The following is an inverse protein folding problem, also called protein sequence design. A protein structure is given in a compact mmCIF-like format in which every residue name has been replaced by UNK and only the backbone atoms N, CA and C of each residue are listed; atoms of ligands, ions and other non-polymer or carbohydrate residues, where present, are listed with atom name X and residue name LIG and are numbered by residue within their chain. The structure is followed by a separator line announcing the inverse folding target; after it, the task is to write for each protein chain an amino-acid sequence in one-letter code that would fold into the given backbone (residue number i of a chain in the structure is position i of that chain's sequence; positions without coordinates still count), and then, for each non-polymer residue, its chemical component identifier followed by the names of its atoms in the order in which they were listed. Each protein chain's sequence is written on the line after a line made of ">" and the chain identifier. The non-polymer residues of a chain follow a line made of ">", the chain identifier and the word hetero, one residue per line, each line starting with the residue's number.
data_IF_853583753580
#
_entry.id   IF_853583753580
#
_cell.length_a   1.000
_cell.length_b   1.000
_cell.length_c   1.000
_cell.angle_alpha   90.00
_cell.angle_beta   90.00
_cell.angle_gamma   90.00
#
_symmetry.space_group_name_H-M   'P 1'
#
loop_
_entity.id
_entity.type
_entity.pdbx_description
1 polymer ?
#
# COMPACT_ATOMS: atom_id res chain seq x y z
N UNK A 1 3.56 34.15 -4.99
CA UNK A 1 2.73 33.47 -4.07
C UNK A 1 3.16 32.77 -2.94
N UNK A 2 2.75 33.05 -1.31
CA UNK A 2 3.66 32.66 -0.54
C UNK A 2 2.86 31.19 0.10
N UNK A 3 3.34 30.40 0.00
CA UNK A 3 2.78 28.77 0.27
C UNK A 3 3.46 28.58 1.46
N UNK A 4 2.75 28.09 2.47
CA UNK A 4 3.14 27.15 3.71
C UNK A 4 4.35 26.50 3.33
N UNK A 5 5.44 26.52 4.25
CA UNK A 5 6.93 25.73 4.40
C UNK A 5 6.77 24.04 4.51
N UNK A 6 5.91 23.79 4.61
CA UNK A 6 5.45 22.03 4.43
C UNK A 6 5.05 22.01 2.81
N UNK A 7 4.12 23.02 2.01
CA UNK A 7 3.94 22.50 1.16
C UNK A 7 5.21 22.54 0.17
N UNK A 8 5.94 23.35 0.21
CA UNK A 8 7.51 23.62 -0.37
C UNK A 8 8.71 22.43 0.17
N UNK A 9 8.28 22.15 0.77
CA UNK A 9 9.29 20.67 1.32
C UNK A 9 8.59 19.71 0.41
N UNK A 10 7.26 19.18 0.77
CA UNK A 10 6.51 18.12 -0.51
C UNK A 10 7.05 18.66 -1.86
N UNK A 11 6.91 19.58 -2.43
CA UNK A 11 7.13 19.64 -3.83
C UNK A 11 8.56 19.36 -4.17
N UNK A 12 9.74 19.85 -3.48
CA UNK A 12 10.42 19.88 -3.09
C UNK A 12 11.64 18.43 -3.51
N UNK A 13 10.96 17.73 -2.02
CA UNK A 13 11.95 16.54 -1.50
C UNK A 13 10.72 15.22 -1.57
N UNK A 14 9.36 15.30 -2.06
CA UNK A 14 9.10 14.27 -2.22
C UNK A 14 9.42 13.17 -3.30
N UNK A 15 10.70 13.22 -3.73
CA UNK A 15 11.56 12.37 -4.58
C UNK A 15 12.61 11.90 -3.75
N UNK A 16 12.93 12.28 -3.00
CA UNK A 16 14.10 12.24 -1.79
C UNK A 16 13.86 10.85 -1.37
N UNK A 17 14.67 10.13 -1.36
CA UNK A 17 15.07 8.81 -0.80
C UNK A 17 15.66 8.69 0.88
N UNK A 18 15.46 7.83 1.53
CA UNK A 18 15.68 7.75 3.18
C UNK A 18 17.48 7.70 2.82
N UNK A 19 18.02 6.82 1.81
CA UNK A 19 19.16 6.19 1.94
C UNK A 19 20.15 7.45 0.67
N UNK A 20 19.57 8.80 0.30
CA UNK A 20 20.12 9.45 -0.08
C UNK A 20 20.36 9.66 -1.69
N UNK A 21 19.55 8.18 -2.32
CA UNK A 21 20.06 8.34 -3.80
C UNK A 21 18.74 8.79 -4.27
N UNK A 22 18.30 9.84 -3.79
CA UNK A 22 16.49 10.50 -4.29
C UNK A 22 17.07 12.12 -5.17
N UNK A 23 16.66 12.64 -5.06
CA UNK A 23 17.06 14.20 -6.32
C UNK A 23 15.84 15.00 -5.70
N UNK A 24 15.95 16.29 -5.61
CA UNK A 24 17.45 16.74 -6.10
C UNK A 24 18.40 17.18 -5.42
N UNK A 25 18.21 16.94 -3.96
CA UNK A 25 19.40 17.31 -3.46
C UNK A 25 20.42 16.27 -2.67
N UNK A 26 19.53 14.81 -2.68
CA UNK A 26 19.87 13.44 -2.30
C UNK A 26 19.79 13.59 -0.54
N UNK A 27 19.27 14.34 0.36
CA UNK A 27 18.70 14.42 1.61
C UNK A 27 18.73 13.07 1.67
N UNK A 28 19.09 12.42 3.49
CA UNK A 28 19.19 11.49 3.86
C UNK A 28 18.18 11.47 5.46
N UNK A 29 17.60 10.20 5.92
CA UNK A 29 16.67 10.12 6.78
C UNK A 29 16.39 11.08 7.38
N UNK A 30 16.30 11.92 8.62
CA UNK A 30 16.21 13.43 8.92
C UNK A 30 15.91 14.59 8.74
N UNK A 31 16.87 14.76 7.52
CA UNK A 31 16.82 16.09 6.36
C UNK A 31 15.37 15.95 5.63
N UNK A 32 15.06 15.18 5.60
CA UNK A 32 13.72 15.32 4.84
C UNK A 32 12.41 15.23 5.50
N UNK A 33 11.85 16.37 4.98
CA UNK A 33 10.36 16.89 5.84
C UNK A 33 9.88 15.75 6.10
N UNK A 34 9.19 15.60 7.03
CA UNK A 34 8.05 14.35 7.16
C UNK A 34 6.98 14.39 6.47
N UNK A 35 6.25 15.57 5.78
CA UNK A 35 5.23 15.50 4.76
C UNK A 35 5.53 14.73 3.10
N UNK A 36 6.89 15.57 2.66
CA UNK A 36 7.75 14.56 2.03
C UNK A 36 7.67 13.07 1.68
N UNK A 37 7.84 12.76 2.80
CA UNK A 37 8.29 11.24 3.22
C UNK A 37 6.44 10.43 3.42
N UNK A 38 5.96 10.93 3.81
CA UNK A 38 4.26 10.93 3.05
C UNK A 38 3.84 10.33 2.05
N UNK A 39 4.11 12.10 1.07
CA UNK A 39 3.71 12.01 0.01
C UNK A 39 4.76 11.10 -0.87
N UNK A 40 5.32 10.98 -0.73
CA UNK A 40 6.88 10.01 -1.75
C UNK A 40 5.89 8.48 -1.71
N UNK A 41 5.47 7.95 -0.46
CA UNK A 41 4.77 6.69 -0.57
C UNK A 41 3.99 7.09 -1.27
N UNK A 42 2.86 8.06 -0.97
CA UNK A 42 1.53 7.76 -1.95
C UNK A 42 1.90 8.33 -3.34
N UNK A 43 3.10 9.10 -3.69
CA UNK A 43 3.49 9.27 -5.17
C UNK A 43 3.34 8.30 -5.54
N UNK A 44 4.74 7.23 -5.33
CA UNK A 44 4.92 5.79 -5.44
C UNK A 44 3.99 4.90 -5.76
N UNK A 45 2.61 4.52 -4.75
CA UNK A 45 1.21 4.00 -4.96
C UNK A 45 0.25 4.47 -6.20
N UNK A 46 0.24 5.69 -6.28
CA UNK A 46 -0.58 6.08 -6.98
C UNK A 46 0.17 6.16 -8.89
N UNK A 47 1.18 6.06 -8.88
CA UNK A 47 1.86 5.94 -10.37
C UNK A 47 2.43 4.62 -10.55
N UNK A 48 2.65 3.51 -9.62
CA UNK A 48 2.52 2.30 -9.98
C UNK A 48 1.05 1.65 -10.22
N UNK A 49 0.16 1.92 -9.79
CA UNK A 49 -1.25 1.50 -9.61
C UNK A 49 -1.82 2.45 -10.75
N UNK A 50 -1.45 3.55 -11.50
CA UNK A 50 -2.16 3.92 -12.57
C UNK A 50 -1.00 3.46 -14.03
N UNK A 51 -2.16 3.21 -15.11
CA UNK A 51 -2.05 2.89 -16.37
C UNK A 51 -1.52 4.00 -17.15
N UNK A 52 -0.06 3.99 -17.21
CA UNK A 52 0.50 4.67 -18.15
C UNK A 52 1.05 3.68 -19.03
N UNK A 53 -0.17 4.20 -19.87
CA UNK A 53 -0.15 3.90 -21.41
C UNK A 53 0.37 2.27 -21.92
N UNK A 54 0.96 1.77 -21.37
CA UNK A 54 1.72 0.44 -22.41
C UNK A 54 2.60 -0.57 -21.67
N UNK A 55 2.11 -0.80 -19.95
CA UNK A 55 2.87 -1.97 -19.41
C UNK A 55 1.13 -2.56 -18.18
N UNK A 56 1.52 -3.68 -18.32
CA UNK A 56 0.55 -4.30 -16.93
C UNK A 56 0.26 -3.74 -15.63
N UNK A 57 -0.40 -3.61 -15.55
CA UNK A 57 -0.63 -2.44 -14.02
C UNK A 57 -0.43 -3.91 -12.84
N UNK A 58 0.47 -3.34 -12.34
CA UNK A 58 1.40 -3.48 -11.01
C UNK A 58 -0.23 -3.97 -9.94
N UNK A 59 -0.74 -4.99 -9.52
CA UNK A 59 -1.61 -5.66 -9.08
C UNK A 59 -1.47 -4.56 -7.31
N UNK A 60 -2.39 -3.97 -6.69
CA UNK A 60 -2.12 -3.51 -5.59
C UNK A 60 -1.67 -4.42 -4.47
N UNK A 61 -1.47 -5.69 -4.40
CA UNK A 61 -0.36 -6.44 -3.27
C UNK A 61 1.20 -6.26 -3.90
N UNK A 62 1.26 -6.27 -5.45
CA UNK A 62 2.85 -6.30 -5.98
C UNK A 62 3.29 -4.66 -5.28
N UNK A 63 2.37 -3.44 -5.66
CA UNK A 63 2.88 -2.01 -5.29
C UNK A 63 3.14 -1.76 -3.65
N UNK A 64 2.33 -3.01 -3.24
CA UNK A 64 2.85 -2.45 -1.29
C UNK A 64 3.93 -3.32 -0.93
N UNK A 65 3.79 -4.67 -1.35
CA UNK A 65 4.83 -5.20 -1.43
C UNK A 65 6.33 -4.67 -1.92
N UNK A 66 6.69 -3.83 -3.11
CA UNK A 66 7.28 -2.59 -3.50
C UNK A 66 7.73 -1.40 -2.59
N UNK A 67 6.43 -1.29 -1.75
CA UNK A 67 6.71 -0.18 -0.65
C UNK A 67 7.54 -0.66 0.72
N UNK A 68 6.90 -1.45 0.86
CA UNK A 68 7.33 -2.60 1.91
C UNK A 68 8.75 -2.98 1.94
N UNK A 69 9.38 -3.28 0.47
CA UNK A 69 10.63 -3.84 0.51
C UNK A 69 11.58 -2.55 0.65
N UNK A 70 10.78 -1.24 0.26
CA UNK A 70 11.73 0.07 0.24
C UNK A 70 12.00 0.70 1.59
N UNK A 71 11.81 -0.27 2.55
CA UNK A 71 12.12 0.30 4.13
C UNK A 71 13.46 0.50 4.29
N UNK A 72 13.87 1.81 5.40
CA UNK A 72 15.22 1.96 5.47
C UNK A 72 16.05 2.39 3.95
N UNK A 73 15.38 2.43 2.74
CA UNK A 73 16.03 2.61 1.96
C UNK A 73 15.13 3.63 0.90
N UNK A 74 14.24 3.44 0.08
CA UNK A 74 13.97 4.52 0.16
C UNK A 74 12.27 5.30 0.73
N UNK A 75 11.98 4.39 1.77
CA UNK A 75 11.14 5.21 2.36
C UNK A 75 11.46 4.99 4.01
N UNK A 76 10.74 5.96 4.64
CA UNK A 76 10.95 5.88 5.99
C UNK A 76 10.14 4.47 6.64
N UNK A 77 11.20 3.78 7.59
CA UNK A 77 10.41 2.90 8.10
C UNK A 77 8.56 3.50 8.93
N UNK A 78 9.07 4.19 10.14
CA UNK A 78 7.88 4.84 11.16
C UNK A 78 6.74 5.35 10.20
N UNK A 79 6.82 5.88 8.95
CA UNK A 79 5.97 6.08 7.60
C UNK A 79 5.44 5.07 6.91
N UNK A 80 5.97 3.65 6.65
CA UNK A 80 5.32 2.80 6.75
C UNK A 80 4.83 1.87 7.30
N UNK A 81 5.23 1.67 8.52
CA UNK A 81 4.31 1.64 9.69
C UNK A 81 3.08 1.86 9.95
N UNK A 82 2.93 3.25 10.00
CA UNK A 82 1.77 4.32 9.96
C UNK A 82 0.77 3.77 8.55
N UNK A 83 1.55 4.26 7.40
CA UNK A 83 0.65 2.88 6.16
C UNK A 83 0.18 1.81 6.41
N UNK A 84 0.39 0.87 6.65
CA UNK A 84 0.21 -0.09 7.36
C UNK A 84 -1.10 -0.20 8.43
N UNK A 85 -1.13 0.73 8.81
CA UNK A 85 -2.25 0.28 9.97
C UNK A 85 -3.52 1.27 9.32
N UNK A 86 -3.49 2.20 8.64
CA UNK A 86 -3.87 3.12 7.78
C UNK A 86 -4.86 2.20 6.13
N UNK A 87 -3.38 2.22 5.55
CA UNK A 87 -4.44 2.17 4.12
C UNK A 87 -4.48 0.30 4.47
N UNK A 88 -5.92 0.35 3.20
CA UNK A 88 -6.25 -0.99 2.65
C UNK A 88 -6.43 -1.22 1.31
N UNK A 89 -5.54 -2.55 1.07
CA UNK A 89 -5.21 -2.66 -0.24
C UNK A 89 -6.49 -3.53 -0.81
N UNK A 90 -6.91 -3.78 -0.15
CA UNK A 90 -8.64 -4.82 -0.25
C UNK A 90 -9.37 -4.52 0.27
N UNK A 91 -10.05 -2.92 0.08
CA UNK A 91 -11.24 -2.45 1.41
C UNK A 91 -12.65 -3.14 1.68
N UNK A 92 -13.34 -2.89 2.51
CA UNK A 92 -14.53 -3.27 3.17
C UNK A 92 -15.04 -3.49 1.48
N UNK A 93 -15.75 -4.90 1.57
CA UNK A 93 -16.67 -4.82 0.34
C UNK A 93 -16.01 -5.44 -0.93
N UNK A 94 -14.54 -5.30 -0.81
CA UNK A 94 -13.90 -6.03 -2.22
C UNK A 94 -14.62 -7.32 -1.83
N UNK A 95 -14.62 -7.88 -3.61
CA UNK A 95 -14.51 -9.19 -4.11
C UNK A 95 -13.34 -9.58 -4.32
N UNK A 96 -12.68 -10.94 -3.09
CA UNK A 96 -11.52 -11.23 -3.90
C UNK A 96 -11.51 -12.89 -3.88
N UNK A 97 -10.80 -13.40 -5.43
CA UNK A 97 -10.73 -14.66 -5.58
C UNK A 97 -9.32 -14.77 -4.81
N UNK A 98 -9.28 -16.34 -4.27
CA UNK A 98 -8.49 -16.95 -3.28
C UNK A 98 -7.27 -17.73 -4.52
N UNK A 99 -6.39 -18.03 -4.41
CA UNK A 99 -5.29 -19.00 -5.48
C UNK A 99 -6.01 -20.57 -4.99
N UNK A 100 -6.68 -21.16 -4.22
CA UNK A 100 -7.56 -22.02 -4.30
C UNK A 100 -8.82 -21.93 -4.96
N UNK A 101 -9.15 -20.96 -5.72
CA UNK A 101 -10.81 -21.03 -6.53
C UNK A 101 -11.68 -20.47 -6.23
N UNK A 102 -11.58 -19.90 -4.50
CA UNK A 102 -12.97 -19.43 -3.17
C UNK A 102 -12.99 -17.91 -3.67
N UNK A 103 -13.90 -17.60 -3.65
CA UNK A 103 -14.67 -16.61 -3.61
C UNK A 103 -15.18 -15.57 -2.67
N UNK A 104 -14.76 -14.70 -1.76
CA UNK A 104 -15.44 -13.80 -0.66
C UNK A 104 -15.40 -12.31 -0.78
N UNK A 105 -16.30 -11.67 -0.08
CA UNK A 105 -16.07 -10.79 0.12
C UNK A 105 -15.60 -10.05 1.70
N UNK A 106 -14.50 -8.99 1.47
CA UNK A 106 -13.94 -8.35 2.28
C UNK A 106 -14.95 -7.67 3.74
N UNK A 107 -14.84 -8.59 5.10
CA UNK A 107 -15.83 -8.27 5.93
C UNK A 107 -14.89 -7.51 7.21
N UNK A 108 -13.56 -7.93 7.30
CA UNK A 108 -12.36 -6.88 8.34
C UNK A 108 -11.13 -6.83 7.72
N UNK A 109 -10.50 -5.73 8.28
CA UNK A 109 -9.40 -6.02 8.24
C UNK A 109 -8.36 -5.96 9.31
N UNK A 110 -7.50 -7.10 9.02
CA UNK A 110 -6.61 -6.95 10.17
C UNK A 110 -5.62 -5.88 10.10
N UNK A 111 -5.38 -5.26 11.74
CA UNK A 111 -4.50 -3.87 11.96
C UNK A 111 -3.20 -4.78 11.77
N UNK A 112 -2.24 -3.83 11.11
CA UNK A 112 -0.74 -3.88 10.81
C UNK A 112 -0.65 -4.85 9.75
N UNK A 113 -1.74 -5.36 8.80
CA UNK A 113 -1.75 -6.66 7.74
C UNK A 113 -2.78 -6.38 6.49
N UNK A 114 -2.60 -5.31 5.52
CA UNK A 114 -4.02 -4.94 4.98
C UNK A 114 -3.67 -5.89 3.98
N UNK A 115 -2.60 -6.57 3.66
CA UNK A 115 -2.64 -7.54 2.55
C UNK A 115 -3.31 -8.83 2.96
N UNK A 116 -3.76 -9.25 4.08
CA UNK A 116 -4.43 -10.39 4.94
C UNK A 116 -5.86 -10.12 5.47
N UNK A 117 -6.87 -9.40 4.68
CA UNK A 117 -7.89 -9.32 4.70
C UNK A 117 -9.16 -10.57 5.77
N UNK A 118 -9.92 -10.36 6.17
CA UNK A 118 -10.94 -11.67 6.74
C UNK A 118 -11.85 -11.73 5.80
N UNK A 119 -12.11 -13.38 4.87
CA UNK A 119 -13.12 -12.81 3.75
C UNK A 119 -14.15 -13.88 4.61
N UNK A 120 -14.95 -13.60 4.13
CA UNK A 120 -16.53 -14.35 3.93
C UNK A 120 -16.73 -14.71 2.61
N UNK A 121 -16.51 -16.28 2.27
CA UNK A 121 -16.89 -16.60 1.61
C UNK A 121 -18.29 -17.24 1.00
N UNK A 122 -18.69 -17.53 -0.67
CA UNK A 122 -20.00 -17.91 -1.08
C UNK A 122 -19.70 -18.36 -1.91
N UNK A 123 -20.76 -19.16 -2.20
CA UNK A 123 -20.87 -19.98 -3.40
C UNK A 123 -21.84 -19.23 -4.81
N UNK A 124 -21.03 -19.13 -5.61
CA UNK A 124 -21.56 -18.60 -7.62
C UNK A 124 -23.10 -18.91 -6.94
N UNK A 125 -23.29 -20.67 -6.91
CA UNK A 125 -24.71 -20.91 -7.17
C UNK A 125 -25.92 -19.92 -7.06
N UNK A 126 -25.52 -19.29 -5.79
CA UNK A 126 -27.15 -18.95 -4.75
C UNK A 126 -26.14 -17.97 -3.91
N UNK A 127 -24.90 -17.09 -4.06
CA UNK A 127 -24.85 -16.44 -2.78
C UNK A 127 -24.88 -16.63 -1.52
N UNK A 128 -24.51 -18.14 -1.11
CA UNK A 128 -24.81 -18.69 0.43
C UNK A 128 -22.99 -18.41 0.89
N UNK A 129 -23.19 -17.91 2.12
CA UNK A 129 -21.86 -17.85 2.75
C UNK A 129 -21.94 -18.57 3.84
N UNK A 130 -20.64 -19.48 3.83
CA UNK A 130 -20.57 -20.69 4.37
C UNK A 130 -19.51 -20.84 5.19
N UNK A 131 -18.44 -20.41 5.51
CA UNK A 131 -17.34 -19.86 6.33
C UNK A 131 -16.47 -18.31 6.34
N UNK A 132 -15.84 -17.96 7.28
CA UNK A 132 -15.16 -16.67 7.06
C UNK A 132 -13.34 -17.19 7.21
N UNK A 133 -12.77 -17.04 6.51
CA UNK A 133 -11.57 -17.06 6.68
C UNK A 133 -10.57 -15.57 6.51
N UNK A 134 -9.82 -15.94 7.89
CA UNK A 134 -8.88 -14.98 8.25
C UNK A 134 -7.14 -15.58 7.24
N UNK A 135 -7.30 -14.65 6.79
CA UNK A 135 -5.51 -14.87 5.95
C UNK A 135 -4.48 -14.47 6.20
N UNK A 136 -4.37 -13.96 7.66
CA UNK A 136 -3.39 -13.91 8.66
C UNK A 136 -3.44 -15.27 9.56
N UNK A 137 -4.11 -16.03 9.37
CA UNK A 137 -3.65 -17.62 10.25
C UNK A 137 -3.69 -18.86 8.90
N UNK A 138 -3.45 -17.86 7.82
CA UNK A 138 -3.82 -19.40 6.76
C UNK A 138 -2.61 -18.72 5.87
N UNK A 139 -1.80 -19.45 4.56
CA UNK A 139 -1.07 -19.69 4.11
C UNK A 139 -1.03 -19.17 2.23
N UNK A 140 -3.09 -19.12 2.66
CA UNK A 140 -3.68 -18.71 1.13
C UNK A 140 -2.98 -17.67 0.42
N UNK A 141 -2.99 -17.36 -0.77
CA UNK A 141 -2.26 -16.10 -0.80
C UNK A 141 -3.41 -15.70 -2.06
N UNK A 142 -3.45 -14.27 -2.33
CA UNK A 142 -4.48 -13.40 -3.25
C UNK A 142 -3.89 -13.10 -4.45
#
# INVERSE_FOLDING_TARGET
>A
MNFPEPIIDIIEQHHERIDGKGYPYGLKGSSISIYSKIVSICSTYNFMSKNYYYKDKYKANDVYEFILSGSNTIFDRNIINCFKDTFAIYPLGSEIELSNGDRGFVIRQNKGFPDRPVLRIFNDKNFNFYYEVDLLKIQILL
#
